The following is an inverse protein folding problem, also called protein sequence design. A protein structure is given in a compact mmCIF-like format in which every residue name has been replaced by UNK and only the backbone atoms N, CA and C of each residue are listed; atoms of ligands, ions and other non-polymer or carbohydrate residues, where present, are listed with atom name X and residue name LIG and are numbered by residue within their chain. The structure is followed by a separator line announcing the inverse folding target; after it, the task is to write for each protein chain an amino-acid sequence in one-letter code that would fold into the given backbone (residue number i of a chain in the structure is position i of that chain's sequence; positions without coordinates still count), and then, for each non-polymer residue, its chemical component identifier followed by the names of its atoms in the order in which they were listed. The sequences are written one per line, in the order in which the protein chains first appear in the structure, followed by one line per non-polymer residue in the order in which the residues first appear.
data_IF_140258827833
#
_entry.id   IF_140258827833
#
_cell.length_a   1.000
_cell.length_b   1.000
_cell.length_c   1.000
_cell.angle_alpha   90.00
_cell.angle_beta   90.00
_cell.angle_gamma   90.00
#
_symmetry.space_group_name_H-M   'P 1'
#
loop_
_entity.id
_entity.type
_entity.pdbx_description
1 polymer ?
#
# COMPACT_ATOMS: atom_id res chain seq x y z
N UNK A 1 -24.85 -7.08 4.01
CA UNK A 1 -23.59 -6.62 4.01
C UNK A 1 -23.10 -6.29 2.96
N UNK A 2 -22.81 -5.43 2.42
CA UNK A 2 -22.10 -5.29 0.89
C UNK A 2 -20.77 -4.87 1.07
N UNK A 3 -19.99 -6.04 0.52
CA UNK A 3 -18.80 -5.53 0.70
C UNK A 3 -18.35 -4.62 -0.07
N UNK A 4 -17.35 -3.60 0.68
CA UNK A 4 -16.77 -2.58 0.52
C UNK A 4 -16.05 -2.90 -0.72
N UNK A 5 -16.43 -2.28 -2.12
CA UNK A 5 -14.99 -2.19 -3.15
C UNK A 5 -13.80 -2.14 -2.54
N UNK A 6 -12.84 -3.12 -2.85
CA UNK A 6 -11.46 -2.35 -2.95
C UNK A 6 -11.24 -1.65 -4.00
N UNK A 7 -11.34 -0.08 -3.63
CA UNK A 7 -10.93 0.87 -4.67
C UNK A 7 -9.56 0.72 -4.91
N UNK A 8 -8.93 0.18 -6.18
CA UNK A 8 -8.22 0.40 -6.77
C UNK A 8 -7.53 1.89 -6.57
N UNK A 9 -6.28 2.16 -5.79
CA UNK A 9 -6.02 3.46 -5.17
C UNK A 9 -6.18 4.95 -6.54
N UNK A 10 -7.24 5.81 -6.11
CA UNK A 10 -7.21 6.72 -6.64
C UNK A 10 -6.49 7.50 -7.16
N UNK A 11 -5.82 7.59 -8.78
CA UNK A 11 -4.91 8.23 -8.92
C UNK A 11 -5.75 9.62 -9.53
N UNK A 12 -5.16 10.62 -8.53
CA UNK A 12 -5.35 12.21 -8.68
C UNK A 12 -4.40 12.77 -9.33
N UNK A 13 -4.20 14.23 -9.83
CA UNK A 13 -2.89 14.85 -10.13
C UNK A 13 -2.49 15.91 -9.16
N UNK A 14 -1.34 15.83 -8.78
CA UNK A 14 -0.86 16.87 -8.35
C UNK A 14 -0.94 18.43 -8.96
N UNK A 15 -1.15 19.97 -8.36
CA UNK A 15 -0.45 20.69 -8.57
C UNK A 15 0.00 20.93 -9.65
N UNK A 16 1.29 20.24 -9.48
CA UNK A 16 2.45 20.41 -10.68
C UNK A 16 2.51 19.34 -11.61
N UNK A 17 1.34 18.88 -11.98
CA UNK A 17 0.59 17.96 -13.31
C UNK A 17 1.30 16.17 -12.82
N UNK A 18 1.54 15.81 -11.70
CA UNK A 18 2.16 14.72 -11.68
C UNK A 18 1.52 13.68 -10.80
N UNK A 19 1.40 12.72 -11.56
CA UNK A 19 0.11 11.54 -10.94
C UNK A 19 0.74 11.06 -9.44
N UNK A 20 -0.45 11.23 -8.95
CA UNK A 20 -0.03 10.92 -7.29
C UNK A 20 -1.36 9.96 -6.93
N UNK A 21 -0.77 8.89 -6.04
CA UNK A 21 -1.99 7.59 -5.81
C UNK A 21 -2.35 8.36 -4.30
N UNK A 22 -3.70 8.57 -4.70
CA UNK A 22 -4.61 9.11 -3.20
C UNK A 22 -4.89 7.82 -2.44
N UNK A 23 -4.98 6.82 -2.82
CA UNK A 23 -5.10 5.46 -1.97
C UNK A 23 -6.64 5.30 -2.11
N UNK A 24 -6.73 4.00 -1.54
CA UNK A 24 -6.51 3.32 -0.92
C UNK A 24 -5.93 2.16 -1.06
N UNK A 25 -4.71 2.34 -0.35
CA UNK A 25 -3.79 1.02 -0.56
C UNK A 25 -4.36 -0.16 -0.20
N UNK A 26 -3.83 -0.98 -0.55
CA UNK A 26 -4.54 -2.71 -0.43
C UNK A 26 -4.24 -2.65 1.34
N UNK A 27 -5.33 -3.03 2.58
CA UNK A 27 -4.98 -3.86 3.16
C UNK A 27 -4.38 -4.99 3.41
N UNK A 28 -3.93 -5.30 4.75
CA UNK A 28 -2.83 -6.49 4.28
C UNK A 28 -3.65 -7.11 5.43
N UNK A 29 -4.58 -6.67 6.53
CA UNK A 29 -5.52 -7.32 7.99
C UNK A 29 -5.51 -8.61 7.70
N UNK A 30 -6.16 -8.57 6.27
CA UNK A 30 -7.31 -10.21 6.14
C UNK A 30 -5.46 -11.35 5.87
N UNK A 31 -4.61 -10.85 5.89
CA UNK A 31 -3.20 -11.52 6.18
C UNK A 31 -2.20 -11.67 7.57
N UNK A 32 -3.34 -11.47 8.38
CA UNK A 32 -2.57 -11.27 9.71
C UNK A 32 -2.43 -13.03 10.50
N UNK A 33 -3.35 -13.51 10.19
CA UNK A 33 -3.29 -14.59 10.35
C UNK A 33 -2.11 -15.99 9.71
N UNK A 34 -1.77 -15.23 8.76
CA UNK A 34 -0.62 -16.22 7.93
C UNK A 34 0.47 -16.22 8.26
N UNK A 35 1.10 -17.60 8.61
CA UNK A 35 2.46 -18.04 8.63
C UNK A 35 3.25 -17.15 8.70
N UNK A 36 4.35 -16.49 9.71
CA UNK A 36 4.82 -15.64 10.04
C UNK A 36 6.10 -14.76 8.91
N UNK A 37 6.92 -15.96 8.46
CA UNK A 37 7.19 -16.16 7.01
C UNK A 37 6.63 -15.90 5.87
N UNK A 38 5.33 -16.22 5.17
CA UNK A 38 4.10 -15.51 4.79
C UNK A 38 4.02 -14.13 4.79
N UNK A 39 3.66 -13.80 6.12
CA UNK A 39 3.48 -11.82 6.59
C UNK A 39 4.97 -11.16 5.92
N UNK A 40 5.75 -11.70 6.15
CA UNK A 40 7.23 -11.50 5.84
C UNK A 40 7.53 -11.54 4.51
N UNK A 41 7.19 -12.38 3.75
CA UNK A 41 7.02 -12.07 2.13
C UNK A 41 6.12 -11.10 1.39
N UNK A 42 5.04 -11.20 2.43
CA UNK A 42 3.75 -9.86 1.83
C UNK A 42 4.34 -8.59 2.35
N UNK A 43 5.45 -8.78 3.48
CA UNK A 43 5.62 -7.47 3.81
C UNK A 43 6.74 -6.74 2.89
N UNK A 44 7.70 -7.47 2.31
CA UNK A 44 8.54 -7.18 1.31
C UNK A 44 8.21 -7.53 0.12
N UNK A 45 6.79 -7.43 -0.52
CA UNK A 45 5.94 -7.13 -1.96
C UNK A 45 5.15 -5.98 -2.13
N UNK A 46 4.98 -5.46 -0.55
CA UNK A 46 4.11 -4.03 -0.46
C UNK A 46 5.15 -3.16 -0.55
N UNK A 47 6.41 -3.33 -0.19
CA UNK A 47 7.79 -2.52 -0.24
C UNK A 47 8.35 -2.45 -1.78
N UNK A 48 8.04 -3.72 -2.40
CA UNK A 48 8.48 -3.76 -3.69
C UNK A 48 7.43 -3.14 -4.69
N UNK A 49 6.37 -3.16 -4.16
CA UNK A 49 4.73 -2.31 -5.61
C UNK A 49 5.11 -1.01 -5.30
N UNK A 50 5.31 -0.56 -3.97
CA UNK A 50 5.35 0.72 -4.11
C UNK A 50 6.66 1.26 -4.39
N UNK A 51 8.01 0.87 -4.17
CA UNK A 51 9.12 1.18 -5.05
C UNK A 51 8.89 1.52 -7.00
N UNK A 52 8.31 0.38 -7.57
CA UNK A 52 7.82 0.44 -8.56
C UNK A 52 6.93 1.29 -9.42
N UNK A 53 6.24 1.57 -8.38
CA UNK A 53 5.05 2.86 -8.39
C UNK A 53 6.01 4.18 -8.52
N UNK A 54 6.69 4.39 -7.33
CA UNK A 54 7.43 5.99 -7.73
C UNK A 54 8.82 5.51 -8.67
N UNK A 55 9.39 4.61 -9.50
CA UNK A 55 10.43 4.16 -10.23
C UNK A 55 9.15 4.98 -11.47
N UNK A 56 8.32 4.45 -11.63
CA UNK A 56 7.02 4.91 -12.88
C UNK A 56 6.26 6.48 -12.69
N UNK A 57 6.83 7.03 -11.56
CA UNK A 57 7.17 8.50 -11.48
C UNK A 57 5.38 8.76 -11.18
N UNK A 58 4.75 8.09 -9.98
CA UNK A 58 4.39 8.26 -9.73
C UNK A 58 4.14 8.47 -8.13
N UNK A 59 3.36 9.47 -7.61
CA UNK A 59 3.97 10.30 -6.24
C UNK A 59 3.16 9.51 -5.01
N UNK A 60 2.95 9.28 -4.23
CA UNK A 60 2.63 8.69 -2.71
C UNK A 60 1.78 9.80 -2.13
N UNK A 61 0.86 9.37 -1.53
CA UNK A 61 0.09 10.52 -0.98
C UNK A 61 0.45 10.33 0.09
N UNK A 62 0.57 9.33 0.86
CA UNK A 62 1.19 8.22 2.21
C UNK A 62 2.28 8.55 1.81
N UNK A 63 2.73 8.49 3.36
CA UNK A 63 4.37 9.01 3.46
C UNK A 63 4.77 7.98 3.55
N UNK A 64 6.01 7.29 3.07
CA UNK A 64 6.83 6.46 2.77
C UNK A 64 6.92 5.60 4.97
N UNK A 65 6.81 6.69 5.97
CA UNK A 65 7.01 5.81 7.26
C UNK A 65 5.75 5.74 7.74
N UNK A 66 4.68 5.88 7.32
CA UNK A 66 2.93 5.94 7.79
C UNK A 66 2.63 4.45 6.65
N UNK A 67 3.08 4.11 5.68
CA UNK A 67 3.24 3.13 5.03
C UNK A 67 4.07 1.62 5.52
N UNK A 68 5.11 2.14 6.03
CA UNK A 68 5.62 1.15 6.93
C UNK A 68 5.34 0.63 7.81
N UNK A 69 4.96 1.65 8.66
CA UNK A 69 4.79 1.32 9.99
C UNK A 69 2.90 0.44 10.21
N UNK A 70 1.67 1.19 8.88
CA UNK A 70 0.59 0.35 8.85
C UNK A 70 0.81 -0.73 8.12
N UNK A 71 1.65 -1.25 7.29
CA UNK A 71 1.58 -2.60 6.85
C UNK A 71 2.25 -3.14 7.61
N UNK A 72 3.53 -2.86 8.49
CA UNK A 72 3.72 -3.56 9.87
C UNK A 72 2.91 -3.89 11.12
N UNK A 73 1.76 -3.36 11.27
CA UNK A 73 0.56 -3.07 12.18
C UNK A 73 -0.48 -4.18 11.83
N UNK A 74 -0.33 -4.00 10.04
CA UNK A 74 -1.76 -4.87 9.72
C UNK A 74 -1.32 -6.52 9.39
N UNK A 75 0.08 -6.51 9.24
CA UNK A 75 0.77 -8.40 9.37
C UNK A 75 1.17 -8.78 10.06
N UNK A 76 1.11 -7.68 11.43
CA UNK A 76 1.86 -8.42 12.96
C UNK A 76 3.31 -8.69 12.93
N UNK A 77 4.58 -7.92 12.05
CA UNK A 77 5.43 -8.10 11.99
C UNK A 77 6.19 -7.53 12.68
#
# INVERSE_FOLDING_TARGET
MSPRPLHPGLITTSPNGQPVIAGPWPSYRQFRDLPERERWVLYGHAKACRAALEDQGFVMAESYDDFVKRVTEELDV
#
